data_IF_637638279720
#
_entry.id   IF_637638279720
#
_cell.length_a   1.000
_cell.length_b   1.000
_cell.length_c   1.000
_cell.angle_alpha   90.00
_cell.angle_beta   90.00
_cell.angle_gamma   90.00
#
_symmetry.space_group_name_H-M   'P 1'
#
loop_
_entity.id
_entity.type
_entity.pdbx_description
1 polymer ?
#
# COMPACT_ATOMS: atom_id res chain seq x y z
N UNK A 1 -1.54 27.15 -23.37
CA UNK A 1 -1.98 26.34 -22.35
C UNK A 1 -2.13 26.94 -21.22
N UNK A 2 -3.67 26.33 -20.80
CA UNK A 2 -4.10 26.80 -19.72
C UNK A 2 -3.32 26.17 -18.70
N UNK A 3 -3.14 27.08 -17.49
CA UNK A 3 -2.23 26.39 -16.42
C UNK A 3 -3.20 25.53 -15.38
N UNK A 4 -3.03 24.60 -15.34
CA UNK A 4 -3.20 23.57 -14.58
C UNK A 4 -3.34 24.44 -12.81
N UNK A 5 -4.60 24.48 -12.67
CA UNK A 5 -4.74 25.25 -11.17
C UNK A 5 -5.15 24.02 -10.02
N UNK A 6 -4.77 24.25 -9.01
CA UNK A 6 -4.39 23.32 -8.47
C UNK A 6 -6.24 23.51 -7.45
N UNK A 7 -6.89 22.09 -7.10
CA UNK A 7 -8.22 21.84 -7.03
C UNK A 7 -8.26 21.70 -5.67
N UNK A 8 -8.45 22.37 -4.59
CA UNK A 8 -8.48 22.58 -3.23
C UNK A 8 -9.92 21.48 -2.74
N UNK A 9 -10.98 21.42 -3.31
CA UNK A 9 -11.44 19.93 -2.88
C UNK A 9 -11.28 18.58 -2.90
N UNK A 10 -10.46 18.73 -4.08
CA UNK A 10 -9.90 17.21 -4.87
C UNK A 10 -8.78 16.55 -3.42
N UNK A 11 -8.09 18.21 -3.18
CA UNK A 11 -6.96 18.03 -2.15
C UNK A 11 -7.56 17.23 -0.95
N UNK A 12 -8.02 18.27 -0.59
CA UNK A 12 -8.71 18.22 0.83
C UNK A 12 -9.53 16.94 1.14
N UNK A 13 -10.45 15.80 0.09
CA UNK A 13 -10.48 15.09 -0.02
C UNK A 13 -9.46 13.90 0.22
N UNK A 14 -8.50 14.12 -0.82
CA UNK A 14 -7.23 13.18 -0.98
C UNK A 14 -6.47 13.06 0.45
N UNK A 15 -6.37 14.07 1.36
CA UNK A 15 -5.53 14.12 2.59
C UNK A 15 -6.74 13.24 3.54
N UNK A 16 -8.17 13.37 3.46
CA UNK A 16 -8.94 13.18 4.57
C UNK A 16 -8.73 11.22 4.25
N UNK A 17 -8.63 10.80 2.52
CA UNK A 17 -8.93 9.52 2.36
C UNK A 17 -7.54 8.97 2.38
N UNK A 18 -6.26 9.62 2.51
CA UNK A 18 -5.30 9.30 2.91
C UNK A 18 -5.29 8.64 4.66
N UNK A 19 -5.76 9.59 5.59
CA UNK A 19 -5.74 9.27 7.31
C UNK A 19 -6.79 7.78 7.09
N UNK A 20 -7.95 8.03 6.58
CA UNK A 20 -8.97 7.14 6.73
C UNK A 20 -7.98 5.29 5.90
N UNK A 21 -7.21 5.35 4.83
CA UNK A 21 -6.41 4.15 4.90
C UNK A 21 -5.43 4.05 5.71
N UNK A 22 -4.39 5.17 5.92
CA UNK A 22 -4.02 4.41 7.33
C UNK A 22 -4.48 3.96 8.60
N UNK A 23 -5.79 4.42 8.43
CA UNK A 23 -6.68 3.77 10.02
C UNK A 23 -6.71 2.01 9.94
N UNK A 24 -6.46 1.46 8.51
CA UNK A 24 -6.90 0.42 8.20
C UNK A 24 -6.01 -0.14 8.61
N UNK A 25 -4.77 -0.02 8.50
CA UNK A 25 -3.27 -0.63 9.21
C UNK A 25 -3.35 -1.10 10.26
N UNK A 26 -3.96 -0.15 11.44
CA UNK A 26 -3.98 -0.47 12.87
C UNK A 26 -4.83 -1.11 12.81
N UNK A 27 -6.32 -0.83 12.10
CA UNK A 27 -7.36 -1.88 11.77
C UNK A 27 -7.05 -3.49 11.94
N UNK A 28 -6.57 -3.67 10.51
CA UNK A 28 -5.65 -4.82 10.17
C UNK A 28 -4.98 -5.34 11.59
N UNK A 29 -4.01 -4.42 12.42
CA UNK A 29 -3.81 -5.45 13.37
C UNK A 29 -4.45 -5.74 14.68
N UNK A 30 -5.36 -4.79 15.05
CA UNK A 30 -6.65 -5.47 15.61
C UNK A 30 -7.49 -7.10 15.05
N UNK A 31 -7.57 -6.65 13.82
CA UNK A 31 -8.19 -7.86 13.05
C UNK A 31 -7.66 -9.10 13.48
N UNK A 32 -6.31 -8.77 13.12
CA UNK A 32 -5.30 -10.26 12.84
C UNK A 32 -5.10 -10.75 14.44
N UNK A 33 -4.52 -9.69 15.05
CA UNK A 33 -4.69 -9.63 16.78
C UNK A 33 -5.55 -10.35 17.34
N UNK A 34 -7.54 -9.72 17.06
CA UNK A 34 -8.25 -11.10 17.68
C UNK A 34 -8.02 -12.60 16.87
N UNK A 35 -7.96 -12.97 15.97
CA UNK A 35 -7.46 -13.71 14.69
C UNK A 35 -6.85 -14.97 15.50
N UNK A 36 -5.72 -14.76 15.95
CA UNK A 36 -4.72 -15.29 16.60
C UNK A 36 -4.94 -15.95 18.03
N UNK A 37 -4.09 -16.90 18.21
CA UNK A 37 -3.98 -17.50 19.65
C UNK A 37 -3.30 -16.22 20.99
N UNK A 38 -4.00 -15.96 22.28
CA UNK A 38 -3.32 -15.02 22.81
C UNK A 38 -1.81 -14.89 23.11
N UNK A 39 -1.60 -15.75 23.19
CA UNK A 39 0.27 -15.73 23.16
C UNK A 39 0.51 -14.90 21.98
N UNK A 40 -0.24 -14.80 20.88
CA UNK A 40 0.72 -14.28 19.40
C UNK A 40 -0.10 -13.21 19.06
N UNK A 41 -0.87 -12.39 19.93
CA UNK A 41 -1.55 -11.16 19.44
C UNK A 41 -0.59 -9.96 19.67
N UNK A 42 0.32 -10.07 20.81
CA UNK A 42 1.27 -8.91 20.63
C UNK A 42 2.37 -8.82 18.95
N UNK A 43 2.68 -9.83 18.81
CA UNK A 43 3.47 -10.26 17.34
C UNK A 43 3.01 -9.95 16.44
N UNK A 44 1.71 -10.22 16.38
CA UNK A 44 0.92 -10.31 15.22
C UNK A 44 0.62 -8.97 14.72
N UNK A 45 0.22 -7.90 15.70
CA UNK A 45 -0.35 -6.57 15.73
C UNK A 45 1.04 -5.47 15.55
N UNK A 46 2.07 -6.15 16.32
CA UNK A 46 3.36 -5.19 15.59
C UNK A 46 3.99 -5.72 14.61
N UNK A 47 3.65 -6.89 13.78
CA UNK A 47 3.75 -7.27 12.48
C UNK A 47 3.14 -6.10 11.13
N UNK A 48 2.40 -6.18 11.76
CA UNK A 48 1.10 -5.05 11.05
C UNK A 48 1.41 -3.60 11.01
N UNK A 49 2.11 -3.30 12.16
CA UNK A 49 1.92 -1.78 12.36
C UNK A 49 3.40 -1.78 12.02
N UNK A 50 4.71 -2.57 12.01
CA UNK A 50 6.06 -2.39 11.27
C UNK A 50 5.79 -1.91 10.15
N UNK A 51 5.15 -2.27 8.86
CA UNK A 51 4.75 -1.52 8.11
C UNK A 51 4.57 -0.44 7.56
N UNK A 52 4.31 0.09 8.44
CA UNK A 52 4.33 1.96 8.86
C UNK A 52 5.45 2.68 8.82
N UNK A 53 6.00 1.93 10.11
CA UNK A 53 7.40 2.82 9.78
C UNK A 53 8.74 2.23 8.91
N UNK A 54 8.69 0.87 8.10
CA UNK A 54 9.66 0.16 7.42
C UNK A 54 9.31 0.92 6.16
N UNK A 55 8.11 0.54 5.54
CA UNK A 55 7.50 1.35 4.07
C UNK A 55 7.44 2.61 4.37
N UNK A 56 7.40 3.56 4.40
CA UNK A 56 7.30 5.01 4.87
C UNK A 56 8.22 5.71 4.62
N UNK A 57 9.62 4.90 5.08
CA UNK A 57 10.76 5.36 4.79
C UNK A 57 11.61 5.01 3.49
N UNK A 58 11.33 3.51 3.23
CA UNK A 58 11.65 2.72 1.94
C UNK A 58 11.18 3.96 0.83
N UNK A 59 10.07 4.27 1.32
CA UNK A 59 8.67 4.99 -0.21
C UNK A 59 9.37 6.24 -0.11
N UNK A 60 9.87 7.14 1.03
CA UNK A 60 10.64 8.60 0.56
C UNK A 60 11.62 8.27 -0.03
N UNK A 61 12.89 7.62 0.48
CA UNK A 61 14.05 7.40 -0.05
C UNK A 61 14.00 7.12 -1.28
N UNK A 62 13.06 5.66 -2.08
CA UNK A 62 13.43 5.73 -3.22
C UNK A 62 11.65 4.83 -3.78
N UNK A 63 10.96 4.55 -3.29
CA UNK A 63 9.95 4.00 -3.28
C UNK A 63 9.08 4.42 -4.33
N UNK A 64 8.43 5.61 -3.61
CA UNK A 64 7.92 6.61 -4.79
C UNK A 64 8.32 6.59 -6.04
N UNK A 65 9.30 6.80 -6.15
CA UNK A 65 10.29 6.76 -7.38
C UNK A 65 10.10 5.35 -8.57
N UNK A 66 10.57 4.50 -7.67
CA UNK A 66 10.33 3.20 -8.38
C UNK A 66 8.98 2.95 -8.58
N UNK A 67 7.91 4.00 -8.12
CA UNK A 67 6.47 3.33 -8.64
C UNK A 67 6.05 4.50 -9.44
N UNK A 68 6.71 5.49 -9.70
CA UNK A 68 6.05 6.78 -9.98
C UNK A 68 7.19 7.55 -10.65
N UNK A 69 8.09 7.69 -10.55
CA UNK A 69 9.09 7.79 -11.44
C UNK A 69 9.27 8.61 -12.79
N UNK A 70 9.53 9.37 -13.03
CA UNK A 70 9.35 10.09 -14.49
C UNK A 70 10.69 9.96 -15.52
N UNK A 71 11.78 9.57 -14.93
CA UNK A 71 12.96 9.74 -15.76
C UNK A 71 13.13 8.55 -16.50
N UNK A 72 12.22 7.65 -16.46
CA UNK A 72 12.73 5.97 -17.33
C UNK A 72 11.75 5.87 -18.29
N UNK A 73 11.91 5.57 -19.30
CA UNK A 73 10.69 4.89 -20.51
C UNK A 73 10.63 3.34 -20.45
N UNK A 74 11.31 2.60 -19.13
CA UNK A 74 10.80 1.04 -18.58
C UNK A 74 9.58 1.29 -18.20
N UNK A 75 8.85 0.22 -18.66
CA UNK A 75 7.51 -0.15 -18.13
C UNK A 75 7.09 -1.35 -17.00
N UNK A 76 9.07 -1.32 -16.32
CA UNK A 76 8.61 -2.46 -15.54
C UNK A 76 8.76 -1.62 -14.04
N UNK A 77 9.66 -0.29 -14.15
CA UNK A 77 9.86 0.53 -12.93
C UNK A 77 10.01 2.10 -13.16
N UNK A 78 9.66 2.70 -12.51
CA UNK A 78 9.61 4.05 -12.72
C UNK A 78 11.15 4.62 -12.52
N UNK A 79 12.03 5.80 -12.86
CA UNK A 79 12.62 6.27 -12.67
C UNK A 79 13.34 7.19 -11.90
N UNK A 80 14.65 8.07 -11.46
CA UNK A 80 14.82 8.03 -9.99
C UNK A 80 15.17 9.75 -10.71
N UNK A 81 13.93 10.47 -10.55
CA UNK A 81 13.90 12.12 -10.66
C UNK A 81 13.56 13.02 -9.41
N UNK A 82 12.87 12.06 -8.41
CA UNK A 82 12.20 12.89 -7.23
C UNK A 82 12.85 12.25 -5.73
N UNK A 83 13.78 11.97 -5.63
CA UNK A 83 14.79 11.26 -4.47
C UNK A 83 14.33 11.91 -3.69
N UNK A 84 13.80 11.28 -2.31
CA UNK A 84 13.78 11.72 -0.95
C UNK A 84 12.75 12.77 -1.08
N UNK A 85 11.38 13.03 -2.24
CA UNK A 85 10.20 13.64 -2.33
C UNK A 85 11.00 15.27 -3.20
N UNK A 86 11.88 15.43 -2.69
CA UNK A 86 12.38 17.15 -2.61
C UNK A 86 12.14 17.50 -3.85
N UNK A 87 12.30 16.84 -5.13
CA UNK A 87 11.50 17.07 -6.21
C UNK A 87 10.18 17.58 -6.84
N UNK A 88 9.63 16.65 -6.01
CA UNK A 88 7.76 17.05 -5.87
C UNK A 88 7.43 18.01 -4.75
N UNK A 89 8.43 18.95 -4.73
CA UNK A 89 7.08 20.23 -3.33
C UNK A 89 7.33 21.09 -4.65
N UNK A 90 5.98 21.93 -4.44
CA UNK A 90 5.43 22.73 -5.21
C UNK A 90 5.14 22.02 -6.51
N UNK A 91 4.76 21.16 -7.07
CA UNK A 91 4.08 20.46 -8.07
C UNK A 91 2.47 19.76 -8.30
N UNK A 92 2.22 20.03 -8.88
CA UNK A 92 0.81 19.03 -9.35
C UNK A 92 1.13 17.83 -10.13
N UNK A 93 0.24 16.69 -9.18
CA UNK A 93 0.06 15.54 -9.86
C UNK A 93 -1.10 15.58 -10.46
N UNK A 94 -1.43 15.22 -11.91
CA UNK A 94 -2.36 15.69 -12.89
C UNK A 94 -2.83 13.92 -13.51
N UNK A 95 -3.51 13.87 -13.51
CA UNK A 95 -3.81 12.56 -14.76
C UNK A 95 -4.41 13.21 -16.22
N UNK A 96 -3.50 13.67 -16.65
CA UNK A 96 -3.85 14.48 -18.12
C UNK A 96 -4.41 15.04 -18.09
N UNK A 97 -4.49 16.21 -17.10
CA UNK A 97 -4.36 17.75 -16.77
C UNK A 97 -6.25 17.45 -16.08
N UNK A 98 -6.33 16.22 -15.63
CA UNK A 98 -7.95 16.19 -14.53
C UNK A 98 -7.33 15.94 -13.59
N UNK A 99 -7.57 16.62 -12.55
CA UNK A 99 -7.41 16.23 -11.15
C UNK A 99 -6.28 16.48 -10.38
N UNK A 100 -6.05 18.38 -10.95
CA UNK A 100 -4.95 18.27 -10.31
C UNK A 100 -4.54 18.58 -8.77
N UNK A 101 -3.99 17.74 -7.89
CA UNK A 101 -3.29 17.79 -6.38
C UNK A 101 -1.76 17.89 -6.67
N UNK A 102 -1.68 18.25 -5.07
CA UNK A 102 -0.18 18.18 -5.24
C UNK A 102 -0.12 16.93 -4.64
N UNK A 103 1.73 16.93 -5.41
CA UNK A 103 2.35 15.31 -5.79
C UNK A 103 2.46 14.80 -4.57
N UNK A 104 3.24 15.42 -3.46
CA UNK A 104 3.01 15.04 -2.18
C UNK A 104 2.07 14.56 -1.38
N UNK A 105 0.89 15.04 -1.95
CA UNK A 105 -0.56 14.36 -0.99
C UNK A 105 -0.97 12.84 -2.08
N UNK A 106 -0.88 12.81 -3.66
CA UNK A 106 -0.64 11.78 -3.97
C UNK A 106 0.14 10.93 -3.86
N UNK A 107 1.48 11.12 -3.51
CA UNK A 107 2.88 10.31 -2.97
C UNK A 107 2.17 9.56 -1.37
N UNK A 108 1.62 10.49 -0.77
CA UNK A 108 1.50 9.68 0.96
C UNK A 108 -0.35 9.24 0.73
N UNK A 109 -1.01 9.28 -0.40
CA UNK A 109 -2.13 8.59 -0.73
C UNK A 109 -1.10 7.24 -1.31
N UNK A 110 -0.42 7.17 -2.00
CA UNK A 110 0.01 5.76 -2.82
C UNK A 110 0.53 5.36 -1.76
N UNK A 111 1.22 5.81 -0.33
CA UNK A 111 2.17 5.09 0.64
C UNK A 111 1.21 4.57 1.28
N UNK A 112 0.31 4.70 1.51
CA UNK A 112 -1.17 3.87 2.21
C UNK A 112 -1.18 2.42 1.75
N UNK A 113 -1.08 2.70 0.82
CA UNK A 113 -1.50 1.32 -0.28
C UNK A 113 -0.16 0.31 0.12
N UNK A 114 0.99 0.92 -0.37
CA UNK A 114 2.28 0.54 0.01
C UNK A 114 2.87 -0.17 1.38
N UNK A 115 1.83 0.52 2.15
CA UNK A 115 1.85 -0.04 3.88
C UNK A 115 1.56 -0.86 4.32
N UNK A 116 -0.31 -1.12 3.21
CA UNK A 116 -1.13 -2.14 3.68
C UNK A 116 -0.68 -3.41 3.02
N UNK A 117 -0.04 -3.24 2.17
CA UNK A 117 -0.01 -4.91 1.37
C UNK A 117 0.86 -5.68 1.66
N UNK A 118 1.86 -5.15 2.45
CA UNK A 118 2.75 -6.33 3.75
C UNK A 118 2.30 -6.68 4.35
N UNK A 119 1.86 -5.86 5.34
CA UNK A 119 0.80 -5.93 6.38
C UNK A 119 -0.41 -7.02 6.19
N UNK A 120 -0.79 -6.93 4.96
CA UNK A 120 -2.13 -8.17 4.58
C UNK A 120 -1.31 -9.54 4.53
N UNK A 121 0.15 -9.57 4.06
CA UNK A 121 0.45 -11.26 4.19
C UNK A 121 0.79 -11.30 5.57
N UNK A 122 1.01 -10.78 6.55
CA UNK A 122 1.44 -11.08 7.99
C UNK A 122 0.22 -12.09 8.71
N UNK A 123 -0.74 -12.40 7.89
CA UNK A 123 -1.82 -12.66 8.38
C UNK A 123 -1.62 -14.79 7.87
N UNK A 124 -1.28 -14.83 6.68
CA UNK A 124 -0.48 -15.67 6.57
C UNK A 124 0.50 -16.18 7.06
N UNK A 125 0.96 -16.09 7.75
CA UNK A 125 2.47 -16.18 8.78
C UNK A 125 2.34 -16.17 10.05
N UNK A 126 0.98 -16.19 10.45
CA UNK A 126 0.51 -16.19 12.10
C UNK A 126 0.99 -17.91 13.00
N UNK A 127 1.87 -17.41 14.15
CA UNK A 127 2.38 -18.62 14.53
C UNK A 127 3.54 -19.26 13.61
N UNK A 128 3.86 -19.04 12.91
CA UNK A 128 4.94 -19.38 12.27
C UNK A 128 6.10 -18.26 11.64
N UNK A 129 6.17 -17.11 12.17
CA UNK A 129 7.21 -16.43 11.69
C UNK A 129 8.02 -14.99 12.82
N UNK A 130 9.18 -14.64 12.94
CA UNK A 130 9.89 -14.12 14.03
C UNK A 130 9.62 -12.79 12.99
N UNK A 131 9.69 -11.66 14.59
CA UNK A 131 9.10 -10.94 14.41
C UNK A 131 10.47 -9.79 13.54
N UNK A 132 11.79 -9.98 13.66
CA UNK A 132 12.87 -9.61 13.10
C UNK A 132 12.88 -9.84 11.33
N UNK A 133 12.39 -11.54 11.09
CA UNK A 133 12.50 -11.67 10.10
C UNK A 133 11.50 -11.54 9.02
N UNK A 134 10.60 -10.95 9.90
CA UNK A 134 9.17 -10.30 9.08
C UNK A 134 9.93 -8.93 8.65
N UNK A 135 9.98 -8.04 9.84
CA UNK A 135 11.05 -6.81 9.47
C UNK A 135 11.93 -6.75 8.19
N UNK A 136 12.83 -8.01 8.10
CA UNK A 136 13.50 -7.83 6.92
C UNK A 136 12.98 -7.90 5.91
N UNK A 137 11.94 -8.92 5.71
CA UNK A 137 11.27 -9.31 4.66
C UNK A 137 10.87 -8.23 3.74
N UNK A 138 9.54 -7.35 4.86
CA UNK A 138 9.22 -6.28 4.72
C UNK A 138 9.79 -5.77 3.94
N UNK A 139 10.57 -4.95 4.31
CA UNK A 139 11.71 -4.24 3.46
C UNK A 139 12.03 -4.42 2.05
N UNK A 140 12.69 -6.07 1.92
CA UNK A 140 13.22 -6.43 0.67
C UNK A 140 11.59 -6.48 -0.51
N UNK A 141 11.17 -6.95 0.38
CA UNK A 141 9.64 -7.63 -0.43
C UNK A 141 8.66 -6.20 -0.89
N UNK A 142 8.81 -5.06 -0.66
CA UNK A 142 7.89 -3.90 -0.75
C UNK A 142 9.02 -3.16 -1.94
N UNK A 143 10.42 -3.31 -2.01
CA UNK A 143 11.52 -3.18 -2.95
C UNK A 143 11.49 -3.75 -3.94
N UNK A 144 11.46 -5.31 -3.74
CA UNK A 144 11.70 -6.19 -5.20
C UNK A 144 10.47 -6.39 -5.71
N UNK A 145 9.03 -6.38 -5.21
CA UNK A 145 7.65 -6.60 -5.24
C UNK A 145 6.89 -5.98 -5.60
N UNK A 146 6.69 -4.78 -4.43
CA UNK A 146 5.29 -4.21 -4.50
C UNK A 146 5.97 -2.89 -5.40
N UNK A 147 7.10 -2.37 -5.48
CA UNK A 147 7.16 -1.05 -5.73
C UNK A 147 7.28 -0.85 -7.12
N UNK A 148 7.57 -2.04 -7.56
CA UNK A 148 7.75 -2.28 -9.41
C UNK A 148 6.29 -2.68 -9.75
N UNK A 149 5.63 -3.64 -9.24
CA UNK A 149 4.20 -3.90 -9.22
C UNK A 149 2.78 -2.91 -8.85
N UNK A 150 3.51 -1.81 -8.22
CA UNK A 150 2.43 -0.58 -8.51
C UNK A 150 2.91 0.13 -9.38
N UNK A 151 4.13 0.58 -10.32
CA UNK A 151 4.54 0.83 -11.38
C UNK A 151 3.47 0.14 -12.45
N UNK A 152 3.93 -1.06 -12.98
CA UNK A 152 3.25 -2.17 -13.47
C UNK A 152 1.78 -1.93 -13.72
N UNK A 153 0.72 -1.44 -12.55
CA UNK A 153 -0.05 -1.47 -12.77
C UNK A 153 -0.75 0.22 -12.37
N UNK A 154 -0.17 0.74 -12.07
CA UNK A 154 -0.70 2.29 -11.21
C UNK A 154 -0.29 3.53 -12.32
N UNK A 155 1.03 3.23 -13.11
CA UNK A 155 1.50 4.19 -13.74
C UNK A 155 0.48 4.36 -15.07
N UNK A 156 0.15 5.25 -15.25
CA UNK A 156 -0.54 6.11 -16.69
C UNK A 156 -0.41 6.52 -17.76
N UNK A 157 0.95 6.74 -17.70
CA UNK A 157 1.42 8.08 -17.76
C UNK A 157 1.34 9.50 -17.62
N UNK A 158 1.49 9.27 -15.39
CA UNK A 158 0.94 10.34 -15.02
C UNK A 158 1.55 11.58 -15.63
N UNK A 159 1.15 13.29 -15.39
CA UNK A 159 2.09 14.03 -15.28
C UNK A 159 2.53 14.82 -13.78
N UNK A 160 3.27 15.09 -13.61
CA UNK A 160 4.09 15.49 -12.77
C UNK A 160 5.03 16.56 -13.31
N UNK A 161 4.11 17.90 -12.83
CA UNK A 161 4.41 19.27 -13.15
C UNK A 161 4.44 18.91 -14.74
N UNK A 162 5.45 19.30 -15.66
CA UNK A 162 5.64 19.47 -17.32
C UNK A 162 5.93 17.88 -17.95
N UNK A 163 5.92 17.19 -16.81
CA UNK A 163 7.22 16.05 -17.12
C UNK A 163 5.99 14.57 -17.25
N UNK A 164 5.92 13.64 -17.98
CA UNK A 164 5.18 12.52 -18.06
C UNK A 164 5.85 11.70 -17.45
N UNK A 165 5.14 10.31 -16.50
CA UNK A 165 5.70 9.24 -16.17
C UNK A 165 5.54 8.01 -17.13
N UNK A 166 6.59 7.11 -17.47
CA UNK A 166 6.04 6.00 -17.86
C UNK A 166 5.23 4.91 -17.70
N UNK A 167 4.32 4.52 -19.12
CA UNK A 167 3.21 3.56 -18.70
C UNK A 167 4.01 2.37 -17.91
N UNK A 168 2.61 2.24 -16.97
CA UNK A 168 3.60 1.03 -16.09
C UNK A 168 2.72 -0.74 -17.16
N UNK A 169 4.16 -1.79 -17.09
CA UNK A 169 3.13 -3.01 -18.04
C UNK A 169 2.24 -3.52 -18.35
N UNK A 170 1.28 -3.32 -17.54
CA UNK A 170 0.13 -4.25 -17.16
C UNK A 170 -0.81 -2.91 -17.51
N UNK A 171 -0.89 -1.72 -17.07
CA UNK A 171 -1.08 -0.49 -17.28
C UNK A 171 -1.46 0.11 -18.94
N UNK A 172 -0.65 -0.23 -19.79
CA UNK A 172 -0.21 -0.58 -21.19
C UNK A 172 -0.76 -1.31 -22.10
N UNK A 173 -0.70 -2.33 -21.55
CA UNK A 173 -2.00 -3.58 -21.60
C UNK A 173 -3.98 -3.63 -21.42
N UNK A 174 -3.49 -2.92 -20.78
CA UNK A 174 -5.43 -2.32 -20.58
C UNK A 174 -6.14 -2.73 -19.63
N UNK A 175 -4.77 -3.42 -18.69
CA UNK A 175 -5.70 -3.61 -17.25
C UNK A 175 -5.90 -2.60 -16.59
N UNK A 176 -7.46 -2.62 -16.15
CA UNK A 176 -8.28 -2.13 -15.09
C UNK A 176 -8.37 -1.92 -13.41
N UNK A 177 -6.89 -1.99 -12.90
CA UNK A 177 -7.09 -1.49 -11.14
C UNK A 177 -7.46 -0.13 -11.34
N UNK A 178 -8.82 -0.67 -10.24
CA UNK A 178 -9.63 0.90 -9.56
C UNK A 178 -8.70 1.14 -8.88
N UNK A 179 -8.90 0.43 -7.40
CA UNK A 179 -8.37 0.60 -5.89
C UNK A 179 -7.58 -0.52 -5.47
N UNK A 180 -6.78 -1.17 -6.03
CA UNK A 180 -5.59 -2.08 -5.68
C UNK A 180 -6.12 -3.90 -5.74
N UNK A 181 -6.49 -4.18 -6.42
CA UNK A 181 -7.51 -5.35 -6.79
C UNK A 181 -5.94 -6.42 -7.40
N UNK A 182 -5.66 -5.88 -8.33
CA UNK A 182 -3.87 -6.31 -8.49
C UNK A 182 -2.84 -6.13 -7.76
N UNK A 183 -2.56 -4.94 -7.64
CA UNK A 183 -1.36 -4.38 -7.04
C UNK A 183 -1.61 -4.45 -5.42
N UNK A 184 -2.57 -4.33 -4.69
CA UNK A 184 -2.63 -4.80 -3.44
C UNK A 184 -2.93 -6.15 -3.10
N UNK A 185 -4.45 -6.50 -3.54
CA UNK A 185 -4.78 -8.10 -3.18
C UNK A 185 -4.08 -9.15 -3.48
N UNK A 186 -4.17 -9.66 -5.00
CA UNK A 186 -3.63 -10.27 -5.42
C UNK A 186 -2.18 -10.54 -5.28
N UNK A 187 -1.49 -9.29 -5.46
CA UNK A 187 0.07 -9.21 -5.06
C UNK A 187 0.47 -10.09 -3.19
N UNK A 188 -0.87 -9.41 -2.44
CA UNK A 188 -0.68 -9.89 -1.26
C UNK A 188 -0.96 -11.14 -1.14
N UNK A 189 -2.11 -11.65 -1.63
CA UNK A 189 -2.22 -13.06 -1.70
C UNK A 189 -1.70 -14.00 -2.33
N UNK A 190 -0.73 -13.88 -3.15
CA UNK A 190 0.18 -14.79 -4.13
C UNK A 190 1.48 -14.97 -2.88
N UNK A 191 2.07 -13.68 -2.25
CA UNK A 191 3.11 -13.64 -1.12
C UNK A 191 2.55 -14.68 -0.53
N UNK A 192 1.38 -14.43 0.18
CA UNK A 192 0.56 -15.10 1.51
C UNK A 192 0.48 -16.57 1.15
N UNK A 193 0.45 -17.14 -0.05
CA UNK A 193 0.24 -18.36 -0.48
C UNK A 193 1.55 -19.08 -0.89
N UNK A 194 2.67 -18.35 -1.17
CA UNK A 194 3.75 -18.42 -1.30
C UNK A 194 4.52 -18.49 0.02
N UNK A 195 4.61 -18.05 1.20
CA UNK A 195 5.00 -17.97 2.72
C UNK A 195 4.26 -19.09 3.12
N UNK A 196 3.16 -19.12 2.85
CA UNK A 196 2.29 -20.36 3.58
C UNK A 196 2.67 -22.14 3.18
N UNK A 197 3.24 -21.85 2.28
CA UNK A 197 4.18 -23.29 1.47
C UNK A 197 5.40 -23.53 1.98
N UNK A 198 6.19 -22.21 1.88
CA UNK A 198 7.72 -22.45 2.53
C UNK A 198 7.24 -22.89 4.11
N UNK A 199 6.67 -21.87 4.66
CA UNK A 199 7.02 -21.80 5.82
C UNK A 199 6.37 -23.40 6.66
N UNK A 200 5.42 -23.81 6.13
CA UNK A 200 4.74 -24.98 6.16
C UNK A 200 3.35 -25.45 7.40
N UNK A 201 3.14 -25.64 7.96
CA UNK A 201 2.18 -25.95 8.60
C UNK A 201 2.35 -25.36 10.30
N UNK A 202 1.19 -24.48 10.65
CA UNK A 202 1.37 -23.59 12.05
C UNK A 202 1.37 -24.56 13.69
N UNK A 203 2.41 -23.48 14.34
CA UNK A 203 2.81 -24.26 15.40
C UNK A 203 1.47 -25.02 16.23
N UNK A 204 0.83 -26.14 16.43
CA UNK A 204 -0.22 -26.67 17.17
C UNK A 204 -0.68 -27.43 15.81
N UNK A 205 -0.99 -27.26 14.74
CA UNK A 205 -1.84 -27.63 13.75
C UNK A 205 -2.25 -29.22 13.93
N UNK A 206 -3.34 -29.01 13.82
CA UNK A 206 -4.47 -30.03 14.22
C UNK A 206 -4.20 -30.83 15.64
N UNK A 207 -3.69 -30.15 16.61
CA UNK A 207 -3.10 -30.56 18.28
C UNK A 207 -4.21 -29.44 19.31
N UNK A 208 -4.02 -28.43 18.68
CA UNK A 208 -4.13 -27.16 19.53
C UNK A 208 -5.48 -26.60 18.66
N UNK A 209 -6.71 -26.27 19.15
CA UNK A 209 -7.77 -24.99 18.97
C UNK A 209 -7.05 -23.68 18.04
N UNK A 210 -7.70 -23.87 17.26
CA UNK A 210 -6.94 -22.92 15.97
C UNK A 210 -7.97 -21.37 15.99
N UNK A 211 -8.89 -21.40 17.40
CA UNK A 211 -10.20 -20.71 16.99
C UNK A 211 -9.50 -19.53 17.56
N UNK A 212 -10.40 -18.16 17.17
CA UNK A 212 -9.53 -16.64 17.03
C UNK A 212 -10.01 -16.17 18.94
N UNK A 213 -9.12 -15.86 19.59
CA UNK A 213 -8.85 -15.72 21.23
C UNK A 213 -9.58 -14.60 20.93
N UNK A 214 -10.38 -13.56 20.23
CA UNK A 214 -10.97 -12.20 20.91
C UNK A 214 -11.95 -11.90 19.86
N UNK A 215 -13.17 -12.43 19.63
CA UNK A 215 -14.08 -11.70 18.41
C UNK A 215 -14.65 -10.43 18.76
N UNK A 216 -14.58 -9.73 20.05
CA UNK A 216 -14.59 -7.93 20.00
C UNK A 216 -13.45 -7.32 19.00
N UNK A 217 -12.06 -7.77 19.59
CA UNK A 217 -10.94 -7.50 18.44
C UNK A 217 -11.40 -7.43 16.87
N UNK A 218 -11.98 -8.88 16.56
CA UNK A 218 -11.94 -9.06 15.52
C UNK A 218 -12.98 -7.96 14.53
N UNK A 219 -13.96 -7.73 15.24
CA UNK A 219 -14.75 -6.96 15.26
C UNK A 219 -14.57 -5.28 14.99
N UNK A 220 -13.87 -4.97 15.79
CA UNK A 220 -13.69 -3.66 16.07
C UNK A 220 -11.99 -3.59 14.89
N UNK A 221 -11.36 -4.52 14.22
CA UNK A 221 -10.60 -4.34 13.59
C UNK A 221 -11.60 -4.49 12.08
N UNK A 222 -12.95 -5.14 11.82
CA UNK A 222 -13.79 -4.93 10.92
C UNK A 222 -14.08 -3.86 10.76
N UNK A 223 -14.73 -3.09 11.65
CA UNK A 223 -15.17 -1.88 11.89
C UNK A 223 -14.24 -0.47 11.35
N UNK A 224 -13.32 -0.89 11.65
CA UNK A 224 -12.29 0.23 11.53
C UNK A 224 -11.79 0.16 10.16
N UNK A 225 -11.37 -1.07 9.55
CA UNK A 225 -11.23 -1.65 7.92
C UNK A 225 -12.40 -1.13 6.81
N UNK A 226 -13.64 -1.30 7.31
CA UNK A 226 -14.57 -0.91 6.74
C UNK A 226 -14.51 0.65 6.62
N UNK A 227 -14.45 1.61 7.79
CA UNK A 227 -14.91 2.72 7.44
C UNK A 227 -13.43 3.34 6.78
N UNK A 228 -12.44 2.89 7.06
CA UNK A 228 -11.13 3.57 6.17
C UNK A 228 -11.21 2.95 4.59
N UNK A 229 -11.74 1.79 4.62
CA UNK A 229 -12.33 1.28 2.89
C UNK A 229 -12.69 2.46 2.34
N UNK A 230 -13.50 3.62 2.64
CA UNK A 230 -14.89 4.45 2.11
C UNK A 230 -13.15 5.43 1.45
N UNK A 231 -12.23 5.84 2.19
CA UNK A 231 -10.78 6.41 1.59
C UNK A 231 -9.88 5.39 0.56
N UNK A 232 -10.22 3.96 1.06
CA UNK A 232 -9.21 3.52 -0.37
C UNK A 232 -9.98 3.02 -1.40
N UNK A 233 -11.43 3.26 -1.35
CA UNK A 233 -11.90 2.84 -2.73
C UNK A 233 -12.63 4.41 -3.48
N UNK A 234 -13.56 5.43 -2.88
CA UNK A 234 -13.58 6.53 -3.20
C UNK A 234 -12.31 7.40 -3.26
N UNK A 235 -11.41 7.78 -2.46
CA UNK A 235 -9.99 8.08 -2.39
C UNK A 235 -9.85 8.00 -3.92
N UNK A 236 -9.08 6.16 -4.59
CA UNK A 236 -9.09 6.35 -5.31
C UNK A 236 -9.47 6.70 -6.76
N UNK A 237 -10.49 7.23 -7.14
CA UNK A 237 -10.86 8.27 -8.15
C UNK A 237 -9.83 9.58 -7.93
N UNK A 238 -9.60 9.89 -7.29
CA UNK A 238 -8.03 11.30 -7.04
C UNK A 238 -8.81 12.60 -6.90
N UNK A 239 -10.13 12.28 -7.11
CA UNK A 239 -10.92 13.79 -6.97
C UNK A 239 -12.10 13.47 -5.53
N UNK A 240 -12.82 14.53 -5.06
CA UNK A 240 -13.94 14.54 -4.83
C UNK A 240 -14.98 14.69 -6.04
N UNK A 241 -15.76 13.49 -6.68
CA UNK A 241 -16.97 12.75 -7.13
C UNK A 241 -17.38 11.90 -6.95
#
# INVERSE_FOLDING_TARGET
MDQVVLNGGDTAWMLASTALVLLMTPGLAFFYGGMVRTKSVLNMMMMSMVTIGIVSVLWVIYGFELAFGYKSDSPWFGGFGLSGLGGAVNQLANNGGVYPIPVLVFAAFQLMFAVITPALISGAIADRAKFTSWAVFVAIWSTVVYFPVAHWVFAFGNKIGDKVTSTGYLAGKGLEDFAGGTAVHINAGAAGLALALILGKRVGWRKESMRPHSLPLVMLGSGLLWFGWFGFNAGSALAAN
#
